data_IF_283579135327
#
_entry.id   IF_283579135327
#
_cell.length_a   1.000
_cell.length_b   1.000
_cell.length_c   1.000
_cell.angle_alpha   90.00
_cell.angle_beta   90.00
_cell.angle_gamma   90.00
#
_symmetry.space_group_name_H-M   'P 1'
#
loop_
_entity.id
_entity.type
_entity.pdbx_description
1 polymer ?
#
# COMPACT_ATOMS: atom_id res chain seq x y z
N UNK A 1 -3.67 -23.20 -23.32
CA UNK A 1 -3.68 -21.39 -23.91
C UNK A 1 -3.34 -20.98 -22.77
N UNK A 2 -3.07 -20.09 -22.65
CA UNK A 2 -2.29 -19.36 -20.69
C UNK A 2 -4.06 -18.96 -20.74
N UNK A 3 -4.22 -18.65 -19.23
CA UNK A 3 -5.50 -17.92 -19.11
C UNK A 3 -4.73 -16.44 -18.33
N UNK A 4 -5.05 -15.51 -18.79
CA UNK A 4 -4.39 -14.35 -19.27
C UNK A 4 -4.99 -13.46 -18.13
N UNK A 5 -6.69 -13.52 -17.56
CA UNK A 5 -6.91 -13.08 -15.99
C UNK A 5 -6.73 -13.69 -15.16
N UNK A 6 -6.29 -14.92 -15.08
CA UNK A 6 -5.52 -15.89 -14.13
C UNK A 6 -3.84 -15.00 -13.83
N UNK A 7 -3.81 -14.79 -14.95
CA UNK A 7 -2.13 -14.40 -14.56
C UNK A 7 -2.47 -13.18 -13.79
N UNK A 8 -2.95 -12.25 -14.42
CA UNK A 8 -3.36 -11.07 -13.81
C UNK A 8 -3.90 -11.08 -12.35
N UNK A 9 -5.03 -12.01 -11.93
CA UNK A 9 -4.87 -12.33 -10.35
C UNK A 9 -3.86 -12.97 -9.87
N UNK A 10 -2.92 -13.20 -10.48
CA UNK A 10 -1.89 -13.76 -9.37
C UNK A 10 -0.93 -12.69 -9.16
N UNK A 11 -0.56 -12.02 -10.26
CA UNK A 11 0.03 -10.68 -10.35
C UNK A 11 -0.38 -10.16 -9.79
N UNK A 12 -1.60 -9.79 -9.11
CA UNK A 12 -2.16 -8.72 -8.22
C UNK A 12 -2.11 -9.48 -6.82
N UNK A 13 -1.82 -10.80 -6.42
CA UNK A 13 -1.61 -11.14 -5.03
C UNK A 13 -0.10 -10.59 -4.48
N UNK A 14 0.80 -10.15 -5.58
CA UNK A 14 2.18 -9.66 -4.95
C UNK A 14 3.15 -11.21 -4.93
N UNK A 15 2.70 -12.39 -4.80
CA UNK A 15 3.51 -13.57 -5.14
C UNK A 15 4.39 -13.61 -6.49
N UNK A 16 5.62 -12.84 -6.30
CA UNK A 16 6.23 -12.85 -7.68
C UNK A 16 7.01 -14.45 -8.06
N UNK A 17 7.22 -15.32 -6.96
CA UNK A 17 7.53 -16.57 -6.83
C UNK A 17 6.72 -17.66 -7.39
N UNK A 18 5.35 -17.54 -6.95
CA UNK A 18 4.35 -18.24 -7.75
C UNK A 18 3.97 -17.58 -9.01
N UNK A 19 4.02 -16.40 -9.30
CA UNK A 19 3.83 -15.91 -10.90
C UNK A 19 4.81 -16.16 -11.38
N UNK A 20 6.02 -16.15 -11.35
CA UNK A 20 7.39 -16.55 -12.35
C UNK A 20 6.94 -18.03 -12.57
N UNK A 21 7.14 -18.53 -11.51
CA UNK A 21 7.11 -20.27 -11.63
C UNK A 21 5.74 -21.12 -12.51
N UNK A 22 4.39 -20.27 -12.15
CA UNK A 22 3.27 -20.75 -12.97
C UNK A 22 3.26 -20.25 -14.17
N UNK A 23 3.62 -18.88 -14.70
CA UNK A 23 3.83 -18.51 -15.79
C UNK A 23 4.50 -18.22 -17.01
N UNK A 24 5.80 -18.45 -16.68
CA UNK A 24 7.12 -18.10 -16.96
C UNK A 24 7.55 -19.23 -17.89
N UNK A 25 8.60 -19.68 -19.03
CA UNK A 25 9.40 -20.64 -19.46
C UNK A 25 10.94 -20.23 -18.55
N UNK A 26 11.32 -21.46 -18.23
CA UNK A 26 12.91 -21.32 -17.92
C UNK A 26 14.09 -20.28 -18.16
N UNK A 27 13.28 -19.99 -19.57
CA UNK A 27 14.22 -19.64 -20.32
C UNK A 27 13.82 -18.02 -20.82
N UNK A 28 12.45 -17.73 -20.25
CA UNK A 28 11.58 -16.45 -20.66
C UNK A 28 13.23 -15.21 -20.76
N UNK A 29 12.68 -14.29 -21.83
CA UNK A 29 13.18 -13.28 -22.05
C UNK A 29 12.49 -11.80 -22.02
N UNK A 30 12.54 -10.87 -21.34
CA UNK A 30 12.08 -9.94 -20.26
C UNK A 30 12.54 -8.67 -20.75
N UNK A 31 12.23 -8.16 -21.73
CA UNK A 31 12.65 -6.72 -22.64
C UNK A 31 11.86 -5.18 -21.98
N UNK A 32 12.13 -4.57 -21.36
CA UNK A 32 11.84 -3.21 -20.92
C UNK A 32 12.47 -2.27 -21.04
N UNK A 33 12.02 -1.08 -21.42
CA UNK A 33 13.47 0.17 -21.48
C UNK A 33 14.48 -0.62 -22.16
N UNK A 34 15.64 -0.15 -21.87
CA UNK A 34 17.08 -0.51 -22.51
C UNK A 34 17.49 -1.82 -21.95
N UNK A 35 16.65 -2.31 -20.88
CA UNK A 35 17.09 -3.34 -20.34
C UNK A 35 16.52 -4.93 -20.95
N UNK A 36 17.77 -5.82 -20.75
CA UNK A 36 17.19 -7.38 -21.04
C UNK A 36 17.30 -8.60 -19.62
N UNK A 37 16.19 -9.31 -19.23
CA UNK A 37 16.46 -10.02 -18.37
C UNK A 37 16.08 -11.53 -18.78
N UNK A 38 17.22 -12.25 -18.61
CA UNK A 38 16.83 -13.81 -18.99
C UNK A 38 16.92 -14.67 -17.98
N UNK A 39 15.96 -15.74 -18.13
CA UNK A 39 15.67 -16.85 -17.42
C UNK A 39 15.02 -16.70 -16.22
N UNK A 40 14.07 -17.03 -15.62
CA UNK A 40 13.70 -16.88 -14.38
C UNK A 40 14.40 -16.18 -12.91
N UNK A 41 15.35 -16.57 -13.33
CA UNK A 41 16.44 -15.77 -11.92
C UNK A 41 16.72 -14.67 -11.94
N UNK A 42 16.73 -14.00 -13.32
CA UNK A 42 17.00 -12.76 -13.62
C UNK A 42 15.71 -12.02 -13.17
N UNK A 43 14.19 -12.46 -13.85
CA UNK A 43 13.03 -12.16 -13.85
C UNK A 43 12.88 -11.78 -12.42
N UNK A 44 12.84 -12.74 -11.77
CA UNK A 44 13.24 -12.74 -10.09
C UNK A 44 13.14 -11.24 -9.44
N UNK A 45 14.69 -11.16 -9.72
CA UNK A 45 15.60 -9.74 -9.08
C UNK A 45 15.22 -8.88 -9.37
N UNK A 46 14.45 -8.53 -10.70
CA UNK A 46 14.16 -7.74 -11.47
C UNK A 46 12.57 -7.09 -10.44
N UNK A 47 11.92 -8.43 -10.60
CA UNK A 47 10.36 -8.08 -9.89
C UNK A 47 10.96 -7.50 -8.29
N UNK A 48 11.60 -8.41 -7.64
CA UNK A 48 12.17 -7.92 -6.09
C UNK A 48 13.01 -7.02 -5.99
N UNK A 49 13.56 -6.08 -7.24
CA UNK A 49 13.89 -4.42 -7.13
C UNK A 49 13.44 -3.60 -7.72
N UNK A 50 11.96 -3.92 -8.16
CA UNK A 50 10.89 -3.30 -8.74
C UNK A 50 9.67 -2.82 -7.53
N UNK A 51 9.40 -4.02 -6.84
CA UNK A 51 8.08 -4.10 -5.83
C UNK A 51 9.21 -3.85 -4.75
N UNK A 52 10.32 -3.95 -4.15
CA UNK A 52 10.73 -3.17 -3.24
C UNK A 52 10.05 -1.79 -2.81
N UNK A 53 9.04 -1.95 -1.80
CA UNK A 53 8.51 -0.69 -1.07
C UNK A 53 7.78 0.13 -2.04
N UNK A 54 7.42 -0.43 -3.34
CA UNK A 54 6.35 -0.14 -3.76
C UNK A 54 5.29 -1.71 -4.72
N UNK A 55 3.97 -1.13 -4.01
CA UNK A 55 3.28 -1.79 -4.60
C UNK A 55 2.49 -1.62 -6.20
N UNK A 56 2.90 -2.68 -7.48
CA UNK A 56 2.77 -2.54 -8.93
C UNK A 56 1.17 -2.93 -8.88
N UNK A 57 0.15 -2.58 -9.02
CA UNK A 57 -1.37 -3.07 -9.42
C UNK A 57 -1.41 -2.85 -11.29
N UNK A 58 -1.68 -3.92 -11.98
CA UNK A 58 -2.16 -3.86 -13.42
C UNK A 58 -3.75 -3.60 -13.21
N UNK A 59 -3.94 -2.55 -13.98
CA UNK A 59 -5.82 -2.53 -14.67
C UNK A 59 -5.36 -2.41 -16.06
N UNK A 60 -6.05 -4.01 -16.55
CA UNK A 60 -5.79 -3.93 -17.94
C UNK A 60 -7.25 -3.22 -18.83
N UNK A 61 -6.75 -2.72 -19.53
CA UNK A 61 -7.86 -1.84 -20.50
C UNK A 61 -8.08 -2.35 -21.98
N UNK A 62 -7.08 -3.20 -22.56
CA UNK A 62 -7.51 -3.90 -23.61
C UNK A 62 -6.81 -5.09 -24.10
N UNK A 63 -7.57 -5.99 -23.89
CA UNK A 63 -6.37 -7.51 -24.51
C UNK A 63 -6.74 -7.94 -25.42
N UNK A 64 -6.03 -8.05 -26.76
CA UNK A 64 -6.22 -9.01 -27.64
C UNK A 64 -5.16 -10.54 -27.54
N UNK A 65 -5.52 -11.83 -27.50
CA UNK A 65 -5.48 -12.85 -27.37
C UNK A 65 -5.44 -13.60 -28.59
N UNK A 66 -4.32 -14.11 -28.76
CA UNK A 66 -4.10 -15.66 -29.91
C UNK A 66 -3.29 -16.29 -29.32
N UNK A 67 -3.39 -17.65 -29.11
CA UNK A 67 -2.48 -18.90 -28.82
C UNK A 67 -1.62 -18.55 -28.60
N UNK A 68 -0.46 -17.74 -29.31
CA UNK A 68 1.24 -18.11 -29.48
C UNK A 68 1.46 -16.44 -28.72
N UNK A 69 0.51 -15.53 -28.72
CA UNK A 69 0.83 -14.15 -28.22
C UNK A 69 -0.50 -13.21 -27.48
N UNK A 70 -0.15 -12.76 -26.61
CA UNK A 70 -1.14 -11.21 -26.16
C UNK A 70 -0.53 -10.11 -26.34
N UNK A 71 -1.49 -9.52 -26.71
CA UNK A 71 -1.16 -7.55 -26.37
C UNK A 71 -2.15 -7.29 -25.74
N UNK A 72 -1.34 -6.55 -24.28
CA UNK A 72 -1.88 -6.12 -23.31
C UNK A 72 -1.97 -4.55 -23.55
N UNK A 73 -3.16 -3.87 -23.42
CA UNK A 73 -2.52 -2.45 -22.76
C UNK A 73 -2.83 -2.31 -21.39
N UNK A 74 -2.45 -2.01 -20.59
CA UNK A 74 -2.27 -1.83 -19.17
C UNK A 74 -1.70 -0.59 -18.27
N UNK A 75 -3.06 0.43 -17.80
CA UNK A 75 -2.42 1.30 -17.00
C UNK A 75 -2.06 0.44 -15.61
N UNK A 76 -0.90 0.88 -15.28
CA UNK A 76 -0.25 0.16 -14.33
C UNK A 76 0.33 1.12 -12.69
N UNK A 77 -0.67 0.44 -11.91
CA UNK A 77 -0.40 2.03 -10.46
C UNK A 77 0.74 1.46 -9.75
N UNK A 78 1.60 2.22 -9.21
CA UNK A 78 2.39 1.80 -8.44
C UNK A 78 1.98 2.73 -7.06
N UNK A 79 2.37 2.34 -5.96
CA UNK A 79 2.43 2.59 -4.90
C UNK A 79 3.31 2.64 -3.41
N UNK A 80 3.58 3.50 -3.43
CA UNK A 80 4.86 4.09 -2.44
C UNK A 80 4.87 3.30 -1.36
N UNK A 81 5.27 2.65 -0.25
CA UNK A 81 5.05 2.44 1.37
C UNK A 81 6.57 2.80 2.43
N UNK A 82 7.42 2.77 0.89
CA UNK A 82 9.11 3.54 1.88
C UNK A 82 9.37 4.58 0.50
N UNK A 83 10.21 5.13 0.71
CA UNK A 83 10.76 5.72 0.11
C UNK A 83 11.78 5.56 -1.03
N UNK A 84 11.33 5.94 -2.36
CA UNK A 84 11.51 5.17 -3.68
C UNK A 84 12.54 6.17 -4.15
N UNK A 85 13.74 6.44 -4.09
CA UNK A 85 14.79 7.49 -4.92
C UNK A 85 14.95 6.93 -6.35
N UNK A 86 15.04 7.34 -7.24
CA UNK A 86 15.36 6.58 -8.52
C UNK A 86 14.67 5.71 -9.14
N UNK A 87 13.43 6.18 -8.69
CA UNK A 87 12.31 4.90 -9.43
C UNK A 87 11.70 5.42 -10.82
N UNK A 88 12.08 4.28 -11.76
CA UNK A 88 12.10 4.72 -13.38
C UNK A 88 10.86 6.13 -13.80
N UNK A 89 9.86 6.09 -12.91
CA UNK A 89 8.98 7.08 -13.10
C UNK A 89 8.96 8.60 -11.92
N UNK A 90 10.01 8.71 -11.55
CA UNK A 90 10.00 9.62 -10.48
C UNK A 90 10.24 8.94 -9.10
N UNK A 91 10.86 10.04 -8.60
CA UNK A 91 11.05 10.08 -7.11
C UNK A 91 9.32 9.56 -6.07
N UNK A 92 9.04 8.90 -5.32
CA UNK A 92 8.01 8.57 -4.77
C UNK A 92 8.47 8.26 -3.16
N UNK A 93 7.65 9.10 -2.55
CA UNK A 93 7.57 8.99 -1.23
C UNK A 93 6.35 8.29 -0.38
N UNK A 94 6.75 7.55 0.80
CA UNK A 94 4.93 6.73 1.25
C UNK A 94 3.67 7.51 1.13
N UNK A 95 2.92 6.80 0.90
CA UNK A 95 1.46 7.64 0.36
C UNK A 95 1.58 8.28 -0.83
N UNK A 96 2.80 8.34 -2.17
CA UNK A 96 2.45 8.59 -3.38
C UNK A 96 1.63 7.22 -3.98
N UNK A 97 1.57 7.93 -5.15
CA UNK A 97 0.63 6.98 -6.26
C UNK A 97 0.83 7.85 -7.71
N UNK A 98 1.74 6.82 -8.89
CA UNK A 98 1.36 6.96 -10.09
C UNK A 98 0.86 5.99 -11.12
N UNK A 99 0.52 6.37 -11.64
CA UNK A 99 -0.42 5.78 -12.89
C UNK A 99 -0.07 5.96 -13.96
N UNK A 100 1.47 4.67 -14.69
CA UNK A 100 1.93 4.55 -16.18
C UNK A 100 0.93 3.42 -17.39
N UNK A 101 0.98 4.07 -18.21
CA UNK A 101 0.41 3.20 -19.65
C UNK A 101 1.86 2.57 -19.71
N UNK A 102 1.22 0.78 -19.83
CA UNK A 102 1.89 0.62 -20.95
C UNK A 102 0.97 -0.16 -21.74
N UNK A 103 1.61 -1.05 -23.12
CA UNK A 103 1.83 -1.97 -24.24
C UNK A 103 2.82 -2.86 -24.07
N UNK A 104 2.21 -4.11 -23.73
CA UNK A 104 2.85 -5.28 -23.33
C UNK A 104 2.50 -6.23 -24.45
N UNK A 105 3.33 -7.20 -25.12
CA UNK A 105 3.22 -8.14 -25.69
C UNK A 105 3.98 -9.02 -25.77
N UNK A 106 3.38 -10.67 -24.76
CA UNK A 106 3.80 -12.19 -24.77
C UNK A 106 3.89 -12.62 -25.77
N UNK A 107 4.67 -13.35 -26.12
CA UNK A 107 4.91 -14.53 -26.77
C UNK A 107 4.84 -16.09 -25.63
N UNK A 108 3.80 -16.41 -26.41
CA UNK A 108 3.47 -17.85 -25.42
C UNK A 108 3.56 -19.17 -26.53
N UNK A 109 4.53 -20.30 -25.58
CA UNK A 109 4.80 -21.80 -26.03
C UNK A 109 4.54 -22.18 -24.77
N UNK A 110 3.99 -23.19 -24.83
CA UNK A 110 3.58 -24.70 -24.06
C UNK A 110 2.78 -23.79 -22.85
N UNK A 111 1.53 -23.33 -23.27
CA UNK A 111 0.57 -22.59 -22.08
C UNK A 111 1.49 -21.18 -20.94
N UNK A 112 3.18 -21.07 -21.31
CA UNK A 112 4.09 -20.15 -20.57
C UNK A 112 4.49 -18.83 -21.16
N UNK A 113 4.81 -17.75 -20.86
CA UNK A 113 5.32 -16.81 -21.60
C UNK A 113 6.76 -17.20 -21.71
N UNK A 114 7.47 -17.45 -22.82
CA UNK A 114 8.44 -17.43 -23.31
C UNK A 114 9.31 -15.92 -23.41
N UNK A 115 8.66 -15.26 -23.82
CA UNK A 115 8.96 -13.54 -24.09
C UNK A 115 7.79 -12.19 -23.71
N UNK A 116 8.69 -11.48 -23.24
CA UNK A 116 8.03 -10.58 -22.58
C UNK A 116 8.75 -9.10 -23.00
N UNK A 117 7.64 -8.05 -23.92
CA UNK A 117 8.26 -6.80 -23.98
C UNK A 117 7.38 -5.89 -23.57
N UNK A 118 7.61 -4.73 -23.11
CA UNK A 118 6.54 -3.73 -22.83
C UNK A 118 7.37 -2.22 -23.20
N UNK A 119 6.52 -1.25 -23.44
CA UNK A 119 6.94 0.14 -23.77
C UNK A 119 5.72 0.93 -23.16
N UNK A 120 6.22 1.64 -22.40
CA UNK A 120 5.44 2.71 -21.21
C UNK A 120 6.08 4.30 -21.83
N UNK A 121 4.40 5.08 -21.88
CA UNK A 121 4.80 6.41 -21.74
C UNK A 121 4.66 6.92 -20.48
N UNK A 122 5.03 8.49 -20.66
CA UNK A 122 5.16 8.92 -18.98
C UNK A 122 4.47 9.02 -18.61
N UNK A 123 4.38 9.39 -16.86
CA UNK A 123 3.47 9.05 -15.86
C UNK A 123 2.06 10.11 -16.22
N UNK A 124 1.20 9.27 -15.56
CA UNK A 124 -0.20 10.15 -16.06
C UNK A 124 -0.89 10.61 -17.45
N UNK A 125 0.28 10.03 -18.68
CA UNK A 125 -0.13 10.41 -20.11
C UNK A 125 -1.22 8.97 -20.42
N UNK A 126 -2.69 9.78 -20.80
CA UNK A 126 -3.46 8.79 -21.44
C UNK A 126 -3.95 7.64 -20.57
N UNK A 127 -3.80 7.47 -19.21
CA UNK A 127 -4.13 6.45 -18.53
C UNK A 127 -5.83 7.19 -17.86
N UNK A 128 -6.37 5.89 -17.56
CA UNK A 128 -7.54 6.33 -16.68
C UNK A 128 -7.60 7.00 -16.01
N UNK A 129 -8.54 7.14 -14.60
CA UNK A 129 -8.32 7.20 -13.81
C UNK A 129 -9.83 6.33 -12.65
N UNK A 130 -9.10 6.09 -11.55
CA UNK A 130 -9.73 5.55 -10.61
C UNK A 130 -9.98 6.20 -9.37
N UNK A 131 -10.93 6.26 -8.36
CA UNK A 131 -11.10 7.18 -7.02
C UNK A 131 -9.81 5.85 -6.20
N UNK A 132 -9.49 7.55 -5.20
CA UNK A 132 -7.90 6.85 -4.57
C UNK A 132 -8.16 5.68 -3.89
N UNK A 133 -9.66 5.35 -3.28
CA UNK A 133 -9.68 4.51 -2.90
C UNK A 133 -11.23 3.58 -2.78
N UNK A 134 -11.24 2.07 -2.54
CA UNK A 134 -12.23 1.55 -2.94
C UNK A 134 -11.50 0.14 -2.74
N UNK A 135 -12.78 -0.71 -3.68
CA UNK A 135 -12.70 -2.55 -3.08
C UNK A 135 -11.56 -2.98 -3.78
N UNK A 136 -10.87 -2.35 -5.32
CA UNK A 136 -10.11 -2.89 -6.54
C UNK A 136 -8.67 -2.54 -5.70
N UNK A 137 -7.67 -4.11 -6.20
CA UNK A 137 -6.55 -3.95 -5.75
C UNK A 137 -5.43 -3.00 -5.39
N UNK A 138 -5.70 -2.01 -6.58
CA UNK A 138 -4.88 -1.11 -6.39
C UNK A 138 -4.82 0.12 -5.15
N UNK A 139 -6.77 0.53 -5.15
CA UNK A 139 -7.38 1.21 -4.14
C UNK A 139 -6.61 0.68 -2.88
N UNK A 140 -6.74 -0.72 -2.29
CA UNK A 140 -6.11 -1.22 -1.31
C UNK A 140 -4.68 -1.30 -0.99
N UNK A 141 -4.30 -0.91 -2.11
CA UNK A 141 -2.50 -0.65 -2.11
C UNK A 141 -2.16 0.67 -1.73
N UNK A 142 -3.02 1.77 -2.25
CA UNK A 142 -3.39 2.84 -1.65
C UNK A 142 -3.36 2.93 -0.52
N UNK A 143 -4.48 2.26 0.07
CA UNK A 143 -4.43 2.38 1.50
C UNK A 143 -3.81 1.83 2.18
N UNK A 144 -2.82 1.33 2.19
CA UNK A 144 -1.63 1.08 2.81
C UNK A 144 -0.11 2.19 2.42
N UNK A 145 -0.34 2.91 1.32
CA UNK A 145 0.66 3.66 1.23
C UNK A 145 0.29 4.96 2.41
N UNK A 146 -1.84 5.09 2.53
CA UNK A 146 -1.50 6.45 3.39
C UNK A 146 -1.26 5.71 4.66
N UNK A 147 -1.98 4.27 4.96
CA UNK A 147 -1.09 3.51 6.66
C UNK A 147 0.59 4.06 6.84
N UNK A 148 1.16 3.81 5.72
CA UNK A 148 3.10 4.25 5.66
C UNK A 148 2.79 6.10 6.10
N UNK A 149 2.29 7.10 5.07
CA UNK A 149 2.54 7.93 5.63
C UNK A 149 2.24 8.71 6.49
N UNK A 150 0.91 8.15 7.67
CA UNK A 150 0.55 8.48 8.63
C UNK A 150 1.36 7.33 9.66
N UNK A 151 1.93 6.70 9.57
CA UNK A 151 3.04 6.07 10.23
C UNK A 151 4.83 6.69 10.27
N UNK A 152 4.79 7.52 8.80
CA UNK A 152 5.82 8.72 9.08
C UNK A 152 5.78 10.37 9.19
N UNK A 153 4.64 10.53 9.82
CA UNK A 153 4.16 11.67 10.39
C UNK A 153 3.92 12.88 9.27
N UNK A 154 3.81 11.90 7.90
CA UNK A 154 3.71 13.14 6.75
C UNK A 154 2.15 13.32 6.76
N UNK A 155 2.16 14.45 6.87
CA UNK A 155 0.41 15.03 7.74
C UNK A 155 0.01 15.95 6.37
N UNK A 156 0.94 15.92 5.34
CA UNK A 156 0.49 16.79 4.22
C UNK A 156 0.18 15.57 2.80
N UNK A 157 0.83 14.08 3.32
CA UNK A 157 0.32 13.02 2.46
C UNK A 157 -0.84 12.42 2.86
N UNK A 158 -0.17 12.15 4.34
CA UNK A 158 -2.08 11.37 4.80
C UNK A 158 -3.23 12.40 4.43
N UNK A 159 -3.16 13.49 4.66
CA UNK A 159 -4.25 14.31 4.79
C UNK A 159 -5.31 14.26 2.88
N UNK A 160 -4.62 13.78 2.22
CA UNK A 160 -5.11 13.56 0.89
C UNK A 160 -5.63 12.54 0.58
N UNK A 161 -5.88 11.16 1.55
CA UNK A 161 -6.89 11.06 1.80
C UNK A 161 -8.12 11.22 2.59
N UNK A 162 -8.37 12.13 2.78
CA UNK A 162 -9.79 12.52 3.87
C UNK A 162 -10.52 13.62 2.75
N UNK A 163 -11.52 13.57 2.74
CA UNK A 163 -12.67 14.64 2.69
C UNK A 163 -12.60 16.01 3.73
N UNK A 164 -12.49 16.64 2.81
CA UNK A 164 -12.25 18.47 3.79
C UNK A 164 -12.95 18.19 5.06
N UNK A 165 -14.08 17.69 5.38
CA UNK A 165 -15.16 17.70 6.46
C UNK A 165 -15.07 15.99 6.88
N UNK A 166 -14.37 15.61 7.11
CA UNK A 166 -13.66 14.40 7.89
C UNK A 166 -13.83 14.38 9.40
N UNK A 167 -14.65 13.05 9.88
CA UNK A 167 -14.72 12.71 11.48
C UNK A 167 -13.89 11.30 11.87
N UNK A 168 -13.46 12.24 12.68
CA UNK A 168 -12.58 11.12 13.47
C UNK A 168 -12.97 10.68 15.00
N UNK A 169 -13.43 9.41 15.12
CA UNK A 169 -13.97 8.97 16.89
C UNK A 169 -13.16 8.11 17.52
N UNK A 170 -12.47 8.51 18.57
CA UNK A 170 -11.16 7.53 18.95
C UNK A 170 -11.74 6.90 20.47
N UNK A 171 -13.10 7.55 20.70
CA UNK A 171 -13.67 6.74 21.80
C UNK A 171 -13.14 7.38 23.44
N UNK A 172 -11.85 8.00 23.35
CA UNK A 172 -11.29 8.43 24.40
C UNK A 172 -11.31 10.32 24.84
N UNK A 173 -11.41 10.75 23.50
CA UNK A 173 -11.38 12.24 23.65
C UNK A 173 -13.56 12.70 22.13
N UNK A 174 -13.44 13.64 22.13
CA UNK A 174 -14.39 14.62 21.69
C UNK A 174 -14.40 14.10 19.88
N UNK A 175 -15.11 14.16 19.65
CA UNK A 175 -14.79 13.44 17.93
C UNK A 175 -13.80 14.90 16.98
N UNK A 176 -13.05 14.42 16.09
CA UNK A 176 -12.16 15.69 15.94
C UNK A 176 -12.75 16.01 14.25
N UNK A 177 -13.25 17.15 14.19
CA UNK A 177 -13.49 17.70 12.82
C UNK A 177 -12.50 18.28 11.63
N UNK A 178 -12.81 17.89 10.09
CA UNK A 178 -12.34 17.90 9.49
C UNK A 178 -10.65 17.70 9.23
N UNK A 179 -9.92 18.08 8.28
CA UNK A 179 -8.35 17.68 7.79
C UNK A 179 -7.44 17.98 8.82
N UNK A 180 -7.90 19.69 8.83
CA UNK A 180 -7.10 20.42 9.72
C UNK A 180 -6.90 19.82 11.29
N UNK A 181 -8.22 19.68 11.68
CA UNK A 181 -8.55 18.86 12.70
C UNK A 181 -7.44 18.03 13.34
N UNK A 182 -7.66 16.85 12.48
CA UNK A 182 -6.95 14.87 12.56
C UNK A 182 -5.63 15.68 12.61
N UNK A 183 -4.91 15.98 11.40
CA UNK A 183 -3.50 16.72 11.51
C UNK A 183 -3.31 17.55 12.28
N UNK A 184 -4.18 18.82 13.01
CA UNK A 184 -3.25 19.20 13.98
C UNK A 184 -3.63 18.31 15.62
N UNK A 185 -4.65 17.73 15.89
CA UNK A 185 -4.41 16.52 16.57
C UNK A 185 -3.29 15.59 17.16
N UNK A 186 -2.92 15.07 15.70
CA UNK A 186 -2.00 14.36 15.66
C UNK A 186 -0.23 14.92 15.27
N UNK A 187 -0.26 16.25 15.04
CA UNK A 187 0.70 17.05 15.01
C UNK A 187 1.26 17.19 16.54
N UNK A 188 0.62 17.64 17.62
CA UNK A 188 0.42 17.94 18.98
C UNK A 188 0.77 15.97 19.67
N UNK A 189 0.58 15.11 19.16
CA UNK A 189 0.93 14.05 20.03
C UNK A 189 1.82 13.78 19.40
N UNK A 190 2.70 13.62 18.58
CA UNK A 190 3.87 13.13 18.06
C UNK A 190 4.61 14.06 18.21
N UNK A 191 4.74 15.13 18.64
CA UNK A 191 5.77 15.48 19.15
C UNK A 191 6.20 15.25 20.45
N UNK A 192 5.91 14.38 21.18
CA UNK A 192 6.10 13.57 22.47
C UNK A 192 5.90 11.95 22.09
N UNK A 193 4.83 11.93 21.06
CA UNK A 193 4.26 10.27 21.15
C UNK A 193 4.23 9.96 19.51
N UNK A 194 5.35 9.32 18.93
CA UNK A 194 5.23 8.46 17.98
C UNK A 194 4.66 7.56 17.56
N UNK A 195 3.49 7.36 16.83
CA UNK A 195 2.07 6.19 16.76
C UNK A 195 3.02 5.28 15.13
N UNK A 196 2.85 4.19 15.11
CA UNK A 196 3.03 3.32 13.77
C UNK A 196 2.30 2.27 13.94
N UNK A 197 1.93 2.08 12.52
CA UNK A 197 0.45 0.67 12.31
C UNK A 197 1.17 -0.33 12.01
N UNK A 198 1.19 -1.64 12.23
CA UNK A 198 1.40 -2.84 11.23
C UNK A 198 -0.08 -3.66 11.04
N UNK A 199 0.14 -3.31 9.90
CA UNK A 199 -1.35 -3.98 8.95
C UNK A 199 -1.04 -5.39 9.09
N UNK A 200 -2.15 -6.14 9.27
CA UNK A 200 -2.21 -7.64 9.45
C UNK A 200 -3.52 -7.92 8.29
N UNK A 201 -4.56 -7.42 8.50
CA UNK A 201 -5.95 -7.55 7.00
C UNK A 201 -6.32 -5.78 6.85
N UNK A 202 -6.94 -6.01 5.55
CA UNK A 202 -7.69 -4.84 5.02
C UNK A 202 -8.79 -5.30 4.43
N UNK A 203 -9.77 -5.14 4.58
CA UNK A 203 -11.45 -5.40 3.99
C UNK A 203 -12.03 -4.17 3.19
N UNK A 204 -12.32 -4.34 2.10
CA UNK A 204 -12.43 -2.61 1.05
C UNK A 204 -13.22 -3.01 0.43
N UNK A 205 -14.43 -2.13 0.39
CA UNK A 205 -15.25 -2.14 -0.93
C UNK A 205 -15.18 -0.53 -0.96
N UNK A 206 -16.04 -0.42 -2.26
CA UNK A 206 -16.21 1.69 -2.42
C UNK A 206 -17.11 2.08 -2.19
N UNK A 207 -17.27 1.70 -0.20
CA UNK A 207 -17.48 2.38 0.49
C UNK A 207 -17.54 2.44 1.80
N UNK A 208 -16.75 1.06 2.36
CA UNK A 208 -15.87 1.24 3.52
C UNK A 208 -14.60 0.75 3.52
N UNK A 209 -13.58 0.61 4.53
CA UNK A 209 -12.40 0.10 4.20
C UNK A 209 -12.57 -0.23 6.17
N UNK A 210 -12.30 -1.61 6.39
CA UNK A 210 -11.84 -2.23 8.05
C UNK A 210 -10.90 -2.54 7.99
N UNK A 211 -9.80 -2.01 8.81
CA UNK A 211 -8.36 -2.31 8.71
C UNK A 211 -7.79 -3.60 10.17
N UNK A 212 -7.73 -4.22 10.29
CA UNK A 212 -6.92 -4.66 11.56
C UNK A 212 -5.92 -4.25 11.60
N UNK A 213 -5.16 -3.89 12.79
CA UNK A 213 -4.09 -3.31 12.73
C UNK A 213 -3.17 -3.25 14.31
N UNK A 214 -2.11 -3.45 14.51
CA UNK A 214 -1.07 -3.15 15.88
C UNK A 214 -0.62 -1.72 15.74
N UNK A 215 -1.04 -0.98 16.52
CA UNK A 215 -0.67 0.89 16.91
C UNK A 215 0.15 0.31 17.64
N UNK A 216 1.39 0.64 17.86
CA UNK A 216 2.71 0.87 18.48
C UNK A 216 2.48 2.49 18.85
N UNK A 217 2.48 2.81 19.95
CA UNK A 217 3.00 4.08 20.55
C UNK A 217 4.41 4.24 21.12
N UNK A 218 5.83 5.34 21.10
CA UNK A 218 6.86 4.94 21.27
C UNK A 218 7.04 6.49 21.54
N UNK A 219 7.39 6.67 23.13
CA UNK A 219 7.83 8.04 23.51
C UNK A 219 9.04 8.47 22.70
N UNK A 220 9.39 9.79 22.13
CA UNK A 220 10.34 10.10 21.92
C UNK A 220 11.02 11.44 22.88
N UNK A 221 9.75 12.10 23.71
CA UNK A 221 10.06 12.39 24.99
C UNK A 221 9.25 11.93 25.96
N UNK A 222 9.31 12.05 27.29
CA UNK A 222 9.20 11.78 28.35
C UNK A 222 7.30 12.29 28.01
N UNK A 223 6.46 11.48 28.54
CA UNK A 223 4.94 11.53 27.78
C UNK A 223 3.84 11.20 29.21
N UNK A 224 4.34 11.65 30.92
CA UNK A 224 3.69 10.85 32.27
C UNK A 224 2.23 11.61 31.84
N UNK A 225 1.34 12.19 31.21
CA UNK A 225 0.04 12.15 30.62
C UNK A 225 -0.55 11.42 29.38
N UNK A 226 0.13 10.70 28.53
CA UNK A 226 -0.44 10.19 27.85
C UNK A 226 -1.36 8.88 27.64
N UNK A 227 -2.42 9.38 27.21
CA UNK A 227 -3.71 9.40 27.51
C UNK A 227 -3.86 7.57 27.24
N UNK A 228 -3.08 6.93 26.69
CA UNK A 228 -3.29 5.30 26.45
C UNK A 228 -2.29 5.01 28.00
N UNK A 229 -1.48 5.87 28.31
CA UNK A 229 -0.77 4.99 29.68
C UNK A 229 0.76 6.03 29.70
N UNK A 230 1.28 6.77 31.09
CA UNK A 230 2.54 7.00 31.45
C UNK A 230 3.52 6.73 30.38
N UNK A 231 4.48 7.07 29.80
CA UNK A 231 5.35 6.48 28.75
C UNK A 231 7.06 7.47 29.32
N UNK A 232 8.40 6.93 29.63
CA UNK A 232 9.23 7.40 29.67
C UNK A 232 10.06 7.49 28.01
N UNK A 233 10.75 8.43 27.81
CA UNK A 233 11.66 8.27 26.22
C UNK A 233 12.39 6.89 25.96
N UNK A 234 11.58 6.61 24.83
CA UNK A 234 12.08 5.37 24.43
C UNK A 234 11.08 4.05 24.60
N UNK A 235 10.30 4.18 25.69
CA UNK A 235 9.23 3.37 26.02
C UNK A 235 8.21 2.95 25.05
N UNK A 236 7.44 1.79 25.09
CA UNK A 236 6.10 1.92 24.07
C UNK A 236 5.72 1.26 24.71
N UNK A 237 4.16 1.78 23.73
CA UNK A 237 3.30 0.27 24.19
C UNK A 237 2.51 0.29 22.86
N UNK A 238 2.17 -0.60 22.23
CA UNK A 238 1.53 -1.68 21.57
C UNK A 238 -0.50 -2.32 21.90
N UNK A 239 -1.26 -1.84 21.13
CA UNK A 239 -2.41 -2.25 21.28
C UNK A 239 -3.27 -2.88 19.63
N UNK A 240 -3.97 -3.98 19.81
CA UNK A 240 -4.56 -4.29 18.50
C UNK A 240 -6.07 -3.22 18.30
N UNK A 241 -5.96 -2.97 17.43
CA UNK A 241 -7.19 -1.58 17.14
C UNK A 241 -7.80 -2.27 15.97
N UNK A 242 -8.87 -2.14 15.91
CA UNK A 242 -9.84 -2.16 14.55
C UNK A 242 -10.25 -0.94 14.15
N UNK A 243 -10.11 -0.84 12.79
CA UNK A 243 -10.36 0.97 11.95
C UNK A 243 -11.57 0.65 10.96
N UNK A 244 -12.83 1.64 11.61
CA UNK A 244 -13.49 1.41 10.01
C UNK A 244 -13.50 2.76 9.48
N UNK A 245 -13.48 2.79 8.57
CA UNK A 245 -13.23 4.00 7.64
C UNK A 245 -14.70 3.91 6.47
N UNK A 246 -15.10 5.17 6.34
CA UNK A 246 -16.90 5.50 5.41
C UNK A 246 -15.60 6.23 4.18
N UNK A 247 -16.12 5.66 3.20
CA UNK A 247 -15.55 6.34 2.04
C UNK A 247 -16.71 7.37 1.42
N UNK A 248 -16.45 8.29 0.69
CA UNK A 248 -17.19 9.25 0.04
C UNK A 248 -16.22 9.09 -1.38
N UNK A 249 -16.95 9.00 -2.63
CA UNK A 249 -16.16 9.36 -3.88
C UNK A 249 -14.24 9.08 -3.23
N UNK A 250 -13.90 7.78 -2.95
CA UNK A 250 -12.82 7.46 -2.87
C UNK A 250 -11.70 8.03 -1.78
N UNK A 251 -12.54 8.41 -1.37
CA UNK A 251 -12.08 9.29 0.38
C UNK A 251 -12.52 9.35 1.75
N UNK A 252 -12.17 9.14 2.45
CA UNK A 252 -12.21 8.75 4.09
C UNK A 252 -12.62 10.14 4.21
N UNK A 253 -14.33 9.74 4.69
CA UNK A 253 -15.33 10.88 5.01
C UNK A 253 -15.64 10.46 6.72
N UNK A 254 -15.58 9.37 7.66
CA UNK A 254 -15.56 9.12 8.41
C UNK A 254 -14.54 8.16 9.35
N UNK A 255 -13.60 8.09 10.85
CA UNK A 255 -12.87 7.50 10.56
C UNK A 255 -13.31 6.61 11.96
N UNK A 256 -13.70 5.86 12.26
CA UNK A 256 -14.04 4.97 14.17
C UNK A 256 -13.09 3.84 14.39
N UNK A 257 -12.67 4.17 15.50
CA UNK A 257 -11.26 3.44 16.06
C UNK A 257 -12.03 2.65 17.49
N UNK A 258 -12.01 1.53 17.30
CA UNK A 258 -12.51 0.24 18.27
C UNK A 258 -11.07 -0.22 19.17
N UNK A 259 -11.23 -0.21 20.16
CA UNK A 259 -9.90 -1.42 20.30
C UNK A 259 -10.31 -2.55 20.67
N UNK A 260 -9.46 -3.82 20.49
CA UNK A 260 -9.64 -4.71 20.35
C UNK A 260 -10.54 -5.72 21.44
N UNK A 261 -11.30 -6.97 22.06
CA UNK A 261 -11.25 -7.26 23.27
C UNK A 261 -10.08 -7.56 24.06
N UNK A 262 -10.29 -8.96 24.93
CA UNK A 262 -8.96 -9.43 25.62
C UNK A 262 -7.08 -9.13 24.86
N UNK A 263 -7.30 -9.09 23.81
CA UNK A 263 -6.29 -8.74 23.05
C UNK A 263 -5.67 -7.46 22.53
N UNK A 264 -7.18 -6.75 22.43
CA UNK A 264 -7.01 -4.96 22.82
C UNK A 264 -6.34 -4.11 24.09
N UNK A 265 -5.77 -5.32 24.65
CA UNK A 265 -5.69 -4.09 26.23
C UNK A 265 -4.01 -3.74 25.60
N UNK A 266 -3.66 -2.18 26.08
CA UNK A 266 -2.54 -1.95 25.66
C UNK A 266 -1.54 -2.78 26.32
N UNK A 267 0.01 -3.09 25.52
CA UNK A 267 0.93 -4.25 26.29
C UNK A 267 2.31 -3.17 26.45
N UNK A 268 2.84 -3.00 28.00
CA UNK A 268 4.17 -1.89 27.65
C UNK A 268 4.95 -2.82 28.27
N UNK A 269 6.01 -1.85 27.59
CA UNK A 269 7.45 -2.35 27.10
C UNK A 269 8.64 -1.06 27.47
N UNK A 270 9.47 -1.46 28.03
CA UNK A 270 10.72 -0.93 28.31
C UNK A 270 11.56 0.14 27.15
N UNK A 271 12.45 0.51 26.94
CA UNK A 271 13.42 0.86 25.77
C UNK A 271 13.81 -0.22 25.08
N UNK A 272 14.14 -1.36 25.83
CA UNK A 272 14.86 -1.99 25.60
C UNK A 272 13.71 -3.44 24.82
N UNK A 273 12.86 -3.13 25.17
CA UNK A 273 11.63 -3.61 24.34
C UNK A 273 11.14 -4.90 25.12
N UNK A 274 11.57 -4.98 26.61
CA UNK A 274 11.43 -6.56 27.10
C UNK A 274 9.74 -5.59 27.94
N UNK A 275 8.79 -6.41 28.21
CA UNK A 275 7.47 -6.52 28.48
C UNK A 275 7.63 -6.21 29.79
N UNK A 276 7.02 -5.17 29.90
CA UNK A 276 6.42 -4.83 31.57
C UNK A 276 5.52 -5.49 32.39
N UNK A 277 5.70 -5.76 33.83
CA UNK A 277 4.80 -6.64 34.16
C UNK A 277 3.34 -5.67 34.54
#
# INVERSE_FOLDING_TARGET
MLDYSAYIATFCTGDDDLLVERYFADDVVFTGGTREHHGKAELRKFLAWAHDGVREVPRVQNVLQREDLILAEIDMDFHATRPRRDFPFGDLEPGDSVTVKFLVSYKIENDKVVALKSMTWPPGKGVSRLPKLGGHPSQVAAFHAYCAAFSNADFDRFARFYTDDVVLELGSVPPIHGKDGITGFYRAMFASVRESLTVHSVLADDRTIALDATARFTAVTDAPDFVVGALSKGEFIELRVFVHYELRDGLISHIRVGRGGADGLPRFFDAEGRRKP
#
